data_IF_485587134326
#
_entry.id   IF_485587134326
#
_cell.length_a   1.000
_cell.length_b   1.000
_cell.length_c   1.000
_cell.angle_alpha   90.00
_cell.angle_beta   90.00
_cell.angle_gamma   90.00
#
_symmetry.space_group_name_H-M   'P 1'
#
loop_
_entity.id
_entity.type
_entity.pdbx_description
1 polymer ?
#
# COMPACT_ATOMS: atom_id res chain seq x y z
N UNK A 1 28.55 45.08 45.86
CA UNK A 1 26.83 45.08 45.54
C UNK A 1 27.35 43.89 44.18
N UNK A 2 26.91 42.67 45.10
CA UNK A 2 26.90 41.24 43.82
C UNK A 2 25.66 40.70 43.48
N UNK A 3 25.53 41.04 42.22
CA UNK A 3 24.14 40.75 41.19
C UNK A 3 24.66 39.07 40.57
N UNK A 4 24.25 38.43 41.56
CA UNK A 4 23.67 37.08 41.01
C UNK A 4 22.75 37.17 39.85
N UNK A 5 22.42 36.84 39.03
CA UNK A 5 21.66 35.91 37.73
C UNK A 5 21.71 34.97 37.60
N UNK A 6 20.45 34.34 37.60
CA UNK A 6 19.96 32.71 37.50
C UNK A 6 20.21 32.79 36.36
N UNK A 7 21.17 31.48 35.91
CA UNK A 7 21.40 30.68 35.02
C UNK A 7 20.28 29.75 34.85
N UNK A 8 19.54 29.81 35.05
CA UNK A 8 18.29 28.57 35.20
C UNK A 8 17.25 28.64 34.18
N UNK A 9 17.51 28.66 32.97
CA UNK A 9 15.87 29.34 32.28
C UNK A 9 16.51 28.81 30.61
N UNK A 10 17.70 27.71 30.35
CA UNK A 10 17.76 27.02 29.15
C UNK A 10 17.95 25.55 29.27
N UNK A 11 18.00 24.91 30.30
CA UNK A 11 17.44 23.70 30.12
C UNK A 11 16.27 23.20 30.47
N UNK A 12 14.97 23.50 30.14
CA UNK A 12 14.02 23.56 29.97
C UNK A 12 13.48 23.10 28.59
N UNK A 13 14.30 24.25 27.61
CA UNK A 13 13.79 24.16 26.16
C UNK A 13 14.23 23.11 25.06
N UNK A 14 15.44 22.45 25.70
CA UNK A 14 16.13 21.67 25.18
C UNK A 14 15.18 20.19 24.91
N UNK A 15 14.92 19.82 25.90
CA UNK A 15 14.07 18.75 26.27
C UNK A 15 12.74 18.23 25.97
N UNK A 16 12.18 19.15 25.46
CA UNK A 16 10.76 19.83 24.88
C UNK A 16 11.07 19.36 23.03
N UNK A 17 11.82 19.67 22.19
CA UNK A 17 12.45 19.68 21.17
C UNK A 17 12.54 18.16 20.85
N UNK A 18 13.73 17.28 21.51
CA UNK A 18 14.15 15.88 21.31
C UNK A 18 12.08 14.79 21.39
N UNK A 19 11.60 15.40 21.93
CA UNK A 19 10.49 14.35 22.22
C UNK A 19 9.14 14.72 20.87
N UNK A 20 9.63 15.36 20.01
CA UNK A 20 8.77 15.46 18.94
C UNK A 20 9.48 15.02 17.44
N UNK A 21 10.69 14.33 17.57
CA UNK A 21 11.24 13.50 16.50
C UNK A 21 11.15 12.29 16.98
N UNK A 22 10.71 12.18 17.67
CA UNK A 22 10.13 10.46 17.70
C UNK A 22 9.03 9.73 17.82
N UNK A 23 8.07 10.16 16.90
CA UNK A 23 7.30 9.89 15.97
C UNK A 23 7.81 9.28 14.82
N UNK A 24 8.76 8.14 15.55
CA UNK A 24 9.02 6.99 14.74
C UNK A 24 8.23 6.84 13.45
N UNK A 25 8.50 6.82 12.06
CA UNK A 25 7.67 6.68 11.20
C UNK A 25 7.36 5.35 11.28
N UNK A 26 6.24 5.42 11.52
CA UNK A 26 5.44 3.56 11.85
C UNK A 26 5.58 2.83 10.58
N UNK A 27 6.10 1.97 10.67
CA UNK A 27 6.46 1.17 9.50
C UNK A 27 5.15 0.40 8.82
N UNK A 28 4.87 0.76 7.43
CA UNK A 28 3.31 0.88 7.28
C UNK A 28 3.49 -0.85 7.03
N UNK A 29 2.22 -1.80 7.57
CA UNK A 29 1.62 -2.65 7.60
C UNK A 29 1.69 -3.58 6.48
N UNK A 30 1.40 -4.42 5.86
CA UNK A 30 1.10 -5.13 5.24
C UNK A 30 -0.79 -4.68 4.71
N UNK A 31 -1.36 -4.32 5.37
CA UNK A 31 -2.81 -3.64 5.28
C UNK A 31 -2.57 -2.61 4.67
N UNK A 32 -1.57 -1.55 5.29
CA UNK A 32 -1.58 -0.19 4.81
C UNK A 32 -1.33 -0.20 2.99
N UNK A 33 0.09 -1.23 3.49
CA UNK A 33 0.51 -1.02 1.49
C UNK A 33 -0.54 -1.26 0.83
N UNK A 34 -1.37 -2.79 0.88
CA UNK A 34 -2.91 -3.38 0.16
C UNK A 34 -3.36 -2.12 -0.01
N UNK A 35 -4.18 -1.71 0.89
CA UNK A 35 -4.94 -0.44 0.82
C UNK A 35 -4.33 0.94 0.04
N UNK A 36 -3.01 1.06 0.12
CA UNK A 36 -2.19 2.24 -0.25
C UNK A 36 -2.38 1.57 -1.83
N UNK A 37 -2.32 0.63 -2.17
CA UNK A 37 -1.84 0.08 -3.48
C UNK A 37 -3.08 0.79 -4.52
N UNK A 38 -4.63 -0.87 -3.39
CA UNK A 38 -5.49 -0.32 -4.40
C UNK A 38 -6.10 0.98 -4.56
N UNK A 39 -6.15 1.75 -3.39
CA UNK A 39 -6.57 3.01 -3.35
C UNK A 39 -5.42 3.92 -4.21
N UNK A 40 -4.78 3.72 -4.74
CA UNK A 40 -3.75 4.29 -5.96
C UNK A 40 -4.58 4.24 -7.45
N UNK A 41 -4.39 2.29 -7.03
CA UNK A 41 -4.63 1.93 -8.77
C UNK A 41 -6.16 2.26 -9.48
N UNK A 42 -7.37 1.86 -8.62
CA UNK A 42 -8.62 2.15 -8.70
C UNK A 42 -8.64 3.29 -9.39
N UNK A 43 -7.89 4.05 -7.96
CA UNK A 43 -8.28 5.56 -8.45
C UNK A 43 -7.64 6.15 -10.10
N UNK A 44 -6.80 5.41 -10.26
CA UNK A 44 -6.16 5.65 -11.87
C UNK A 44 -7.08 5.40 -13.01
N UNK A 45 -7.36 3.87 -12.80
CA UNK A 45 -8.04 3.57 -13.97
C UNK A 45 -9.59 3.99 -13.71
N UNK A 46 -10.38 4.65 -12.51
CA UNK A 46 -11.28 5.69 -12.82
C UNK A 46 -11.66 7.08 -13.36
N UNK A 47 -10.22 7.62 -13.38
CA UNK A 47 -10.19 9.19 -13.47
C UNK A 47 -9.39 9.18 -14.72
N UNK A 48 -7.95 8.68 -14.81
CA UNK A 48 -7.39 8.87 -15.96
C UNK A 48 -6.73 8.11 -17.41
N UNK A 49 -7.72 7.07 -17.37
CA UNK A 49 -7.10 5.98 -18.45
C UNK A 49 -6.50 5.29 -18.62
N UNK A 50 -5.63 5.76 -17.70
CA UNK A 50 -4.19 5.36 -18.11
C UNK A 50 -3.64 4.10 -17.75
N UNK A 51 -2.64 3.41 -18.38
CA UNK A 51 -1.99 2.47 -17.55
C UNK A 51 -1.46 2.30 -16.13
N UNK A 52 -1.90 2.09 -14.99
CA UNK A 52 -1.34 2.95 -14.41
C UNK A 52 0.10 2.21 -13.33
N UNK A 53 0.36 0.91 -13.95
CA UNK A 53 1.72 0.43 -14.36
C UNK A 53 3.11 1.40 -14.86
N UNK A 54 2.70 2.50 -15.89
CA UNK A 54 3.56 3.43 -16.29
C UNK A 54 3.95 4.40 -15.43
N UNK A 55 3.17 4.61 -14.30
CA UNK A 55 3.73 5.45 -12.68
C UNK A 55 4.71 4.45 -12.22
N UNK A 56 5.93 4.10 -12.68
CA UNK A 56 7.03 3.27 -12.63
C UNK A 56 6.93 3.78 -10.66
N UNK A 57 7.58 5.21 -10.32
CA UNK A 57 7.92 4.90 -9.08
C UNK A 57 7.06 4.96 -8.43
N UNK A 58 5.61 5.35 -8.41
CA UNK A 58 5.01 5.37 -7.61
C UNK A 58 4.03 3.33 -7.89
N UNK A 59 4.53 2.77 -8.46
CA UNK A 59 3.87 1.36 -8.51
C UNK A 59 5.06 0.64 -7.52
N UNK A 60 6.65 0.89 -7.83
CA UNK A 60 7.28 0.64 -7.14
C UNK A 60 7.28 0.95 -5.11
N UNK A 61 6.49 1.49 -5.02
CA UNK A 61 6.04 2.01 -3.61
C UNK A 61 5.39 0.51 -2.97
N UNK A 62 4.85 -0.10 -3.79
CA UNK A 62 3.88 -0.77 -3.71
C UNK A 62 4.43 -2.43 -3.62
N UNK A 63 4.86 -2.45 -4.76
CA UNK A 63 4.70 -3.82 -6.11
C UNK A 63 6.56 -3.88 -5.51
N UNK A 64 6.96 -5.39 -5.80
CA UNK A 64 8.41 -5.66 -5.75
C UNK A 64 8.78 -5.50 -7.03
N UNK A 65 10.42 -4.85 -7.42
CA UNK A 65 10.55 -4.75 -8.74
C UNK A 65 10.32 -5.95 -9.95
N UNK A 66 10.16 -7.60 -9.22
CA UNK A 66 10.01 -8.42 -9.83
C UNK A 66 8.62 -8.55 -10.34
N UNK A 67 7.61 -8.18 -9.76
CA UNK A 67 5.97 -8.08 -9.85
C UNK A 67 5.63 -7.62 -10.63
N UNK A 68 6.51 -6.31 -10.58
CA UNK A 68 6.41 -5.07 -11.50
C UNK A 68 7.01 -5.76 -13.35
N UNK A 69 8.06 -5.62 -13.03
CA UNK A 69 8.54 -5.86 -14.41
C UNK A 69 7.67 -7.76 -15.03
N UNK A 70 7.64 -8.31 -14.00
CA UNK A 70 6.36 -9.22 -14.49
C UNK A 70 4.91 -9.08 -15.39
N UNK A 71 4.33 -8.40 -14.71
CA UNK A 71 3.23 -7.82 -14.66
C UNK A 71 2.35 -7.57 -16.18
N UNK A 72 3.04 -6.69 -16.82
CA UNK A 72 3.07 -6.22 -18.31
C UNK A 72 2.35 -8.35 -19.47
N UNK A 73 3.76 -8.95 -18.93
CA UNK A 73 3.59 -10.10 -19.54
C UNK A 73 2.19 -10.89 -18.91
N UNK A 74 1.74 -11.05 -17.79
CA UNK A 74 1.08 -11.98 -17.17
C UNK A 74 -0.24 -11.23 -17.14
N UNK A 75 -0.70 -10.04 -17.37
CA UNK A 75 -2.08 -9.00 -17.53
C UNK A 75 -2.11 -9.71 -19.68
N UNK A 76 -0.88 -9.84 -20.05
CA UNK A 76 -0.77 -10.76 -21.33
C UNK A 76 -1.78 -11.96 -21.65
N UNK A 77 -0.69 -12.86 -21.25
CA UNK A 77 -1.30 -14.06 -21.03
C UNK A 77 -2.57 -14.68 -20.19
N UNK A 78 -2.90 -13.52 -19.29
CA UNK A 78 -4.58 -13.91 -19.07
C UNK A 78 -5.34 -13.20 -19.70
N UNK A 79 -4.96 -12.33 -20.38
CA UNK A 79 -6.12 -11.43 -21.40
C UNK A 79 -6.84 -10.45 -20.35
N UNK A 80 -6.46 -10.15 -19.14
CA UNK A 80 -7.27 -9.43 -17.91
C UNK A 80 -6.15 -8.93 -17.12
N UNK A 81 -6.82 -7.85 -16.49
CA UNK A 81 -5.62 -6.92 -15.62
C UNK A 81 -5.73 -8.46 -14.23
N UNK A 82 -4.60 -8.55 -13.68
CA UNK A 82 -3.86 -8.89 -12.71
C UNK A 82 -4.63 -8.64 -11.52
N UNK A 83 -4.14 -7.05 -11.44
CA UNK A 83 -4.47 -6.95 -10.32
C UNK A 83 -6.40 -6.27 -9.77
N UNK A 84 -7.26 -6.68 -10.61
CA UNK A 84 -8.38 -6.75 -10.92
C UNK A 84 -9.05 -7.98 -10.95
N UNK A 85 -8.63 -8.80 -11.46
CA UNK A 85 -9.21 -9.90 -11.80
C UNK A 85 -10.07 -9.57 -13.11
N UNK A 86 -10.27 -9.25 -13.97
CA UNK A 86 -10.98 -8.62 -14.99
C UNK A 86 -10.50 -7.83 -15.76
N UNK A 87 -10.99 -7.82 -17.32
CA UNK A 87 -10.74 -7.31 -18.27
C UNK A 87 -11.52 -5.48 -18.63
N UNK A 88 -12.44 -5.35 -17.69
CA UNK A 88 -12.70 -3.79 -17.38
C UNK A 88 -13.35 -3.47 -16.02
N UNK A 89 -13.26 -2.28 -15.75
CA UNK A 89 -13.05 -2.10 -13.93
C UNK A 89 -14.34 -0.97 -14.05
N UNK A 90 -15.30 -1.03 -12.92
CA UNK A 90 -16.22 -0.55 -12.44
C UNK A 90 -16.06 0.81 -11.63
N UNK A 91 -16.24 1.76 -11.54
CA UNK A 91 -15.63 3.11 -10.39
C UNK A 91 -16.05 3.10 -9.55
N UNK A 92 -17.31 2.37 -9.25
CA UNK A 92 -17.41 1.73 -7.83
C UNK A 92 -16.84 1.42 -6.71
N UNK A 93 -15.37 0.31 -7.33
CA UNK A 93 -14.40 -0.07 -6.61
C UNK A 93 -13.34 0.68 -6.13
N UNK A 94 -13.24 1.92 -6.59
CA UNK A 94 -12.21 2.84 -5.91
C UNK A 94 -12.80 3.06 -4.40
N UNK A 95 -14.10 3.28 -4.03
CA UNK A 95 -14.64 3.33 -2.98
C UNK A 95 -15.35 2.71 -1.89
N UNK A 96 -15.72 1.16 -2.64
CA UNK A 96 -16.12 0.11 -2.01
C UNK A 96 -14.99 -1.22 -1.75
N UNK A 97 -13.88 -0.98 -2.08
CA UNK A 97 -13.14 -2.06 -2.03
C UNK A 97 -12.83 -2.31 -0.93
N UNK A 98 -13.20 -3.72 -0.02
CA UNK A 98 -12.30 -4.24 1.32
C UNK A 98 -11.01 -4.92 1.14
N UNK A 99 -10.37 -5.26 2.01
CA UNK A 99 -9.17 -5.93 2.04
C UNK A 99 -9.33 -6.23 3.75
N UNK A 100 -8.75 -7.60 3.85
CA UNK A 100 -9.14 -8.67 4.64
C UNK A 100 -7.84 -8.38 5.83
N UNK A 101 -7.91 -8.82 7.01
CA UNK A 101 -7.35 -9.02 7.84
C UNK A 101 -5.85 -9.63 7.33
N UNK A 102 -4.88 -9.07 6.92
CA UNK A 102 -3.46 -10.02 6.65
C UNK A 102 -2.79 -11.10 7.59
N UNK A 103 -2.73 -12.22 7.12
CA UNK A 103 -2.20 -12.81 7.54
C UNK A 103 -0.57 -13.28 7.61
N UNK A 104 0.05 -12.97 8.46
CA UNK A 104 1.42 -12.80 8.60
C UNK A 104 2.07 -14.08 9.24
N UNK A 105 3.04 -14.45 8.39
CA UNK A 105 4.17 -15.45 8.84
C UNK A 105 5.52 -15.31 8.48
N UNK A 106 6.13 -14.87 9.50
CA UNK A 106 7.63 -14.51 9.70
C UNK A 106 7.63 -13.42 8.62
N UNK A 107 8.27 -13.15 7.28
CA UNK A 107 9.25 -12.13 6.66
C UNK A 107 7.87 -12.23 5.52
N UNK A 108 6.32 -12.68 5.42
CA UNK A 108 5.45 -13.14 4.17
C UNK A 108 4.10 -12.78 5.03
N UNK A 109 3.43 -12.02 4.21
CA UNK A 109 1.71 -11.78 4.76
C UNK A 109 0.90 -12.50 3.08
N UNK A 110 -0.25 -12.78 3.58
CA UNK A 110 -1.36 -12.93 2.68
C UNK A 110 -2.80 -12.25 3.14
N UNK A 111 -3.27 -11.46 2.41
CA UNK A 111 -4.47 -11.19 2.75
C UNK A 111 -5.12 -10.96 1.49
N UNK A 112 -6.88 -10.48 1.59
CA UNK A 112 -7.70 -10.99 0.17
C UNK A 112 -8.26 -9.48 -0.03
N UNK A 113 -8.15 -9.09 -1.03
CA UNK A 113 -8.85 -7.58 -1.36
C UNK A 113 -10.25 -8.41 -1.82
N UNK A 114 -11.36 -7.63 -1.66
CA UNK A 114 -12.71 -7.71 -2.72
C UNK A 114 -13.17 -6.76 -2.98
N UNK A 115 -13.88 -6.59 -3.96
CA UNK A 115 -14.22 -6.01 -4.91
C UNK A 115 -15.70 -6.22 -5.31
N UNK A 116 -16.67 -5.23 -5.17
CA UNK A 116 -17.75 -5.57 -5.36
C UNK A 116 -18.37 -5.91 -6.73
N UNK A 117 -19.06 -6.68 -7.33
CA UNK A 117 -19.24 -6.71 -8.67
C UNK A 117 -21.03 -6.69 -8.87
N UNK A 118 -21.85 -5.67 -9.23
CA UNK A 118 -23.51 -5.64 -9.08
C UNK A 118 -23.92 -5.84 -7.68
N UNK A 119 -25.38 -6.65 -7.36
CA UNK A 119 -25.39 -6.45 -5.98
C UNK A 119 -25.14 -7.44 -5.22
N UNK A 120 -24.73 -8.66 -6.33
CA UNK A 120 -24.12 -9.76 -5.09
C UNK A 120 -23.25 -10.70 -5.34
N UNK A 121 -22.57 -10.54 -6.48
CA UNK A 121 -21.26 -10.41 -6.95
C UNK A 121 -20.54 -9.80 -6.53
N UNK A 122 -18.55 -10.88 -6.57
CA UNK A 122 -17.58 -9.94 -5.67
C UNK A 122 -16.20 -10.70 -6.50
N UNK A 123 -15.49 -9.88 -6.84
CA UNK A 123 -14.31 -10.26 -7.62
C UNK A 123 -13.30 -10.42 -5.96
N UNK A 124 -12.46 -11.84 -5.86
CA UNK A 124 -12.06 -11.77 -4.67
C UNK A 124 -10.15 -11.82 -5.63
N UNK A 125 -9.51 -10.87 -4.83
CA UNK A 125 -8.15 -11.05 -5.67
C UNK A 125 -7.04 -11.61 -3.80
N UNK A 126 -6.71 -12.74 -4.28
CA UNK A 126 -5.50 -13.08 -2.96
C UNK A 126 -3.83 -12.32 -3.16
N UNK A 127 -3.56 -11.38 -1.90
CA UNK A 127 -2.36 -11.17 -2.30
C UNK A 127 -1.54 -11.13 -1.27
N UNK A 128 -0.08 -11.56 -2.00
CA UNK A 128 1.01 -11.90 -0.73
C UNK A 128 1.89 -10.84 -1.03
N UNK A 129 2.70 -10.68 -0.48
CA UNK A 129 3.43 -9.44 0.21
C UNK A 129 4.76 -10.19 1.60
N UNK A 130 5.56 -9.54 1.09
CA UNK A 130 6.97 -10.07 1.54
C UNK A 130 7.57 -8.82 2.61
N UNK A 131 8.40 -8.52 3.33
CA UNK A 131 9.14 -7.64 4.05
C UNK A 131 10.33 -7.77 3.24
N UNK A 132 10.94 -6.56 2.95
CA UNK A 132 11.80 -6.07 2.40
C UNK A 132 12.78 -5.37 2.98
N UNK A 133 13.77 -4.91 2.91
CA UNK A 133 14.66 -3.88 3.27
C UNK A 133 14.15 -2.03 3.70
N UNK A 134 13.14 -2.04 2.67
CA UNK A 134 12.20 -1.05 2.40
C UNK A 134 11.07 -1.30 3.12
N UNK A 135 10.37 -2.35 3.91
CA UNK A 135 9.53 -2.84 3.90
C UNK A 135 8.17 -3.23 3.22
N UNK A 136 7.15 -3.52 3.50
CA UNK A 136 6.19 -4.40 2.73
C UNK A 136 5.76 -4.20 1.28
N UNK A 137 5.95 -5.51 0.71
CA UNK A 137 6.16 -4.99 -0.95
C UNK A 137 4.78 -5.88 -1.16
N UNK A 138 3.78 -6.12 -2.25
CA UNK A 138 3.22 -6.47 -2.82
C UNK A 138 3.73 -7.75 -3.83
N UNK A 139 3.89 -9.00 -4.03
CA UNK A 139 5.33 -9.82 -4.78
C UNK A 139 4.30 -11.10 -5.02
N UNK A 140 3.27 -10.84 -5.11
CA UNK A 140 1.97 -12.15 -6.25
C UNK A 140 0.71 -11.17 -5.72
N UNK A 141 -0.22 -11.73 -6.53
CA UNK A 141 -1.26 -11.60 -6.50
C UNK A 141 -2.24 -13.08 -7.56
N UNK A 142 -3.24 -13.23 -7.26
CA UNK A 142 -3.73 -14.37 -8.05
C UNK A 142 -5.72 -13.97 -7.56
N UNK A 143 -5.96 -14.27 -8.55
CA UNK A 143 -7.72 -14.43 -8.85
C UNK A 143 -8.28 -15.82 -7.66
N UNK A 144 -9.08 -15.39 -6.76
CA UNK A 144 -9.63 -16.27 -6.20
C UNK A 144 -10.79 -17.00 -7.33
N UNK A 145 -10.38 -18.60 -7.07
CA UNK A 145 -11.86 -19.28 -8.01
C UNK A 145 -12.93 -19.15 -7.10
#
# INVERSE_FOLDING_TARGET
MNKLFPRLGWLLVVVAIVSLMARAQQASTPEDVTRGFYSWYLHQLSHDNATPLKQKTTALKYLTPQLYANAPRLIRRMDADIFICAQDWDTGWEKNFTVSTPQIKNSSATTTVTLPSGETDKVAINVTLIKTTAGWRINKVACAN
#
